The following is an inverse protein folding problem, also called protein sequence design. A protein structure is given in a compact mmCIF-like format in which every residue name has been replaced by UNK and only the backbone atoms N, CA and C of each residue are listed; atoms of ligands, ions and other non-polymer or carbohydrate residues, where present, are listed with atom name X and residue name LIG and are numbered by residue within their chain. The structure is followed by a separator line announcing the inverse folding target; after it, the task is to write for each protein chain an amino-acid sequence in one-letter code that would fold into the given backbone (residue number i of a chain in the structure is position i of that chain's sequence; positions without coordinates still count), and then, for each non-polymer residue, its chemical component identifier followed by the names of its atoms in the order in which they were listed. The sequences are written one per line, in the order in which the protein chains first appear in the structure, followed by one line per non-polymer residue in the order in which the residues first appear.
data_IF_141289596752
#
_entry.id   IF_141289596752
#
_cell.length_a   1.000
_cell.length_b   1.000
_cell.length_c   1.000
_cell.angle_alpha   90.00
_cell.angle_beta   90.00
_cell.angle_gamma   90.00
#
_symmetry.space_group_name_H-M   'P 1'
#
loop_
_entity.id
_entity.type
_entity.pdbx_description
1 polymer ?
#
# COMPACT_ATOMS: atom_id res chain seq x y z
N UNK A 1 13.32 -13.18 0.48
CA UNK A 1 13.31 -11.92 1.36
C UNK A 1 13.75 -11.22 0.36
N UNK A 2 13.42 -9.97 0.80
CA UNK A 2 13.80 -9.10 0.28
C UNK A 2 14.70 -8.14 1.40
N UNK A 3 15.72 -7.03 0.25
CA UNK A 3 16.54 -6.05 1.47
C UNK A 3 15.68 -5.49 2.20
N UNK A 4 15.65 -3.92 2.51
CA UNK A 4 14.87 -3.39 3.81
C UNK A 4 13.48 -3.29 3.17
N UNK A 5 12.25 -3.18 3.83
CA UNK A 5 10.92 -3.30 3.51
C UNK A 5 10.45 -1.34 4.46
N UNK A 6 10.67 -0.34 3.68
CA UNK A 6 9.89 0.75 3.73
C UNK A 6 8.26 0.78 3.58
N UNK A 7 7.75 1.29 4.84
CA UNK A 7 5.77 1.41 4.91
C UNK A 7 5.68 3.20 4.29
N UNK A 8 5.06 3.48 3.99
CA UNK A 8 4.78 4.77 3.44
C UNK A 8 3.02 4.60 4.06
N UNK A 9 2.92 6.02 5.27
CA UNK A 9 1.52 5.93 5.52
C UNK A 9 1.01 7.43 5.86
N UNK A 10 0.45 7.72 6.34
CA UNK A 10 -0.66 9.09 6.14
C UNK A 10 -0.92 9.49 7.74
N UNK A 11 -0.26 8.99 9.04
CA UNK A 11 -0.35 9.07 10.28
C UNK A 11 0.80 8.31 10.91
N UNK A 12 1.18 9.01 12.52
CA UNK A 12 2.00 8.21 13.13
C UNK A 12 1.56 6.81 13.71
N UNK A 13 0.04 6.70 13.75
CA UNK A 13 -0.61 5.50 14.31
C UNK A 13 -0.42 4.22 12.96
N UNK A 14 -0.71 4.37 11.48
CA UNK A 14 -0.19 3.49 11.03
C UNK A 14 1.18 3.31 10.28
N UNK A 15 2.02 4.13 11.16
CA UNK A 15 3.35 3.80 11.03
C UNK A 15 3.64 3.21 11.83
N UNK A 16 3.47 3.25 13.32
CA UNK A 16 3.63 2.39 14.13
C UNK A 16 2.87 1.17 13.58
N UNK A 17 1.57 1.00 13.28
CA UNK A 17 0.77 -0.32 12.72
C UNK A 17 2.23 -1.34 11.92
N UNK A 18 2.67 -0.19 11.02
CA UNK A 18 3.68 -1.18 9.81
C UNK A 18 5.01 -1.46 10.37
N UNK A 19 5.62 -0.78 11.44
CA UNK A 19 6.06 -1.37 12.14
C UNK A 19 6.46 -2.28 12.65
N UNK A 20 5.53 -2.24 13.39
CA UNK A 20 4.66 -3.63 14.15
C UNK A 20 4.45 -5.07 13.40
N UNK A 21 4.41 -5.01 12.05
CA UNK A 21 3.96 -5.99 10.76
C UNK A 21 5.38 -6.53 10.55
N UNK A 22 6.37 -5.61 10.67
CA UNK A 22 8.13 -6.03 10.59
C UNK A 22 7.98 -5.58 9.46
N UNK A 23 8.03 -3.90 8.87
CA UNK A 23 8.39 -2.91 8.52
C UNK A 23 10.01 -2.40 8.69
N UNK A 24 10.87 -2.38 8.22
CA UNK A 24 12.01 -2.25 8.52
C UNK A 24 12.29 -0.61 9.09
N UNK A 25 11.42 0.34 8.25
CA UNK A 25 11.39 1.54 8.40
C UNK A 25 10.30 2.33 8.18
N UNK A 26 9.69 3.76 8.42
CA UNK A 26 8.16 3.84 7.85
C UNK A 26 8.92 5.49 7.65
N UNK A 27 7.40 5.95 6.75
CA UNK A 27 7.72 7.49 6.52
C UNK A 27 6.20 7.76 6.81
N UNK A 28 5.82 8.65 7.32
CA UNK A 28 4.74 9.82 7.87
C UNK A 28 5.20 10.82 6.47
N UNK A 29 4.08 10.40 5.09
CA UNK A 29 3.87 10.83 3.94
C UNK A 29 2.73 12.80 4.39
N UNK A 30 2.67 12.98 5.76
CA UNK A 30 1.95 14.30 5.70
C UNK A 30 3.16 15.14 6.86
N UNK A 31 4.35 14.28 7.34
CA UNK A 31 4.89 14.88 8.37
C UNK A 31 6.23 14.87 7.66
N UNK A 32 6.56 14.69 7.13
CA UNK A 32 8.09 14.23 6.06
C UNK A 32 7.88 14.25 4.93
N UNK A 33 9.04 14.60 4.01
CA UNK A 33 9.56 14.87 2.63
C UNK A 33 9.48 13.08 2.01
N UNK A 34 8.78 12.76 1.73
CA UNK A 34 9.23 11.45 1.07
C UNK A 34 10.42 11.28 0.49
N UNK A 35 10.81 12.01 -0.33
CA UNK A 35 11.56 12.00 -1.37
C UNK A 35 13.13 12.09 -0.54
N UNK A 36 13.05 12.94 0.37
CA UNK A 36 14.70 12.69 1.23
C UNK A 36 14.73 11.63 1.98
N UNK A 37 13.40 11.00 2.32
CA UNK A 37 13.72 9.97 3.82
C UNK A 37 13.42 8.47 3.04
N UNK A 38 13.16 8.55 1.54
CA UNK A 38 13.65 7.64 0.69
C UNK A 38 14.92 7.49 0.85
N UNK A 39 15.65 8.97 0.11
CA UNK A 39 17.16 9.24 -0.18
C UNK A 39 18.00 8.47 1.05
N UNK A 40 17.42 8.90 2.15
CA UNK A 40 18.09 9.02 3.32
C UNK A 40 18.28 7.61 3.53
N UNK A 41 17.06 6.17 3.72
CA UNK A 41 16.81 5.19 4.07
C UNK A 41 17.25 4.01 3.36
N UNK A 42 17.07 4.61 1.70
CA UNK A 42 17.57 3.46 0.51
C UNK A 42 18.89 4.45 -0.23
N UNK A 43 19.97 4.72 0.49
CA UNK A 43 21.06 5.15 -0.43
C UNK A 43 21.03 4.95 -2.07
N UNK A 44 21.18 3.13 -2.05
CA UNK A 44 21.19 2.58 -3.32
C UNK A 44 19.92 2.67 -4.34
N UNK A 45 19.19 3.19 -3.75
CA UNK A 45 17.82 2.97 -4.50
C UNK A 45 16.74 2.22 -4.08
N UNK A 46 15.58 2.47 -4.51
CA UNK A 46 14.70 1.87 -4.85
C UNK A 46 14.51 0.23 -5.53
N UNK A 47 14.65 -0.88 -5.46
CA UNK A 47 14.89 -1.83 -6.29
C UNK A 47 13.02 -2.28 -6.64
N UNK A 48 12.16 -2.50 -5.95
CA UNK A 48 10.68 -2.70 -5.92
C UNK A 48 10.10 -1.51 -5.33
N UNK A 49 8.93 -0.56 -5.96
CA UNK A 49 7.93 0.05 -5.99
C UNK A 49 6.38 -0.59 -5.81
N UNK A 50 6.00 -1.05 -4.81
CA UNK A 50 4.26 -0.99 -4.88
C UNK A 50 3.36 0.31 -4.61
N UNK A 51 2.87 0.25 -5.85
CA UNK A 51 1.89 1.72 -5.67
C UNK A 51 0.50 1.66 -5.85
N UNK A 52 -0.12 2.01 -4.70
CA UNK A 52 -1.87 1.69 -4.60
C UNK A 52 -2.04 3.31 -4.48
N UNK A 53 -1.54 4.39 -4.09
CA UNK A 53 -1.30 6.01 -4.45
C UNK A 53 -1.24 6.73 -5.33
N UNK A 54 -0.23 6.58 -5.97
CA UNK A 54 0.11 7.68 -7.33
C UNK A 54 0.16 8.56 -7.06
N UNK A 55 0.02 9.69 -7.72
CA UNK A 55 0.62 11.44 -7.49
C UNK A 55 1.93 11.80 -7.19
N UNK A 56 2.06 12.68 -5.69
CA UNK A 56 3.57 12.69 -5.17
C UNK A 56 4.24 11.96 -4.67
N UNK A 57 3.81 10.61 -4.14
CA UNK A 57 4.70 9.41 -3.36
C UNK A 57 5.13 9.00 -4.72
N UNK A 58 4.06 8.74 -5.66
CA UNK A 58 4.65 8.09 -6.98
C UNK A 58 5.80 8.25 -7.42
N UNK A 59 5.81 10.46 -7.59
CA UNK A 59 6.83 10.82 -8.19
C UNK A 59 8.45 10.74 -7.01
N UNK A 60 7.86 10.88 -6.11
CA UNK A 60 9.28 10.39 -5.11
C UNK A 60 9.72 9.25 -5.42
N UNK A 61 8.95 8.34 -5.11
CA UNK A 61 9.46 6.79 -5.39
C UNK A 61 10.12 6.68 -7.23
N UNK A 62 9.67 7.44 -7.85
CA UNK A 62 10.51 7.59 -8.97
C UNK A 62 12.14 8.47 -9.45
N UNK A 63 11.95 9.40 -8.38
CA UNK A 63 12.94 9.80 -8.77
C UNK A 63 14.77 9.37 -7.48
N UNK A 64 14.00 8.30 -7.14
CA UNK A 64 15.00 6.99 -5.88
C UNK A 64 15.03 5.57 -6.55
N UNK A 65 14.59 5.55 -7.93
CA UNK A 65 14.61 4.32 -8.34
C UNK A 65 16.43 3.70 -8.16
N UNK A 66 16.93 2.77 -7.54
CA UNK A 66 17.70 1.05 -8.54
C UNK A 66 17.71 1.38 -9.90
N UNK A 67 19.30 0.84 -10.15
CA UNK A 67 18.86 0.38 -11.95
C UNK A 67 18.33 -0.61 -11.87
N UNK A 68 17.80 -1.23 -12.74
CA UNK A 68 16.54 -2.21 -12.86
C UNK A 68 15.44 -2.57 -12.05
N UNK A 69 15.16 -1.44 -11.77
CA UNK A 69 13.89 -1.59 -10.50
C UNK A 69 12.69 -1.59 -10.89
N UNK A 70 11.98 -2.17 -10.50
CA UNK A 70 10.53 -2.63 -10.77
C UNK A 70 9.36 -1.38 -9.75
N UNK A 71 8.58 -0.89 -10.95
CA UNK A 71 7.37 -0.34 -10.66
C UNK A 71 6.14 -0.53 -10.60
N UNK A 72 5.52 -1.16 -9.62
CA UNK A 72 4.05 -2.09 -9.78
C UNK A 72 3.12 -1.36 -9.18
N UNK A 73 2.02 -0.87 -10.52
CA UNK A 73 0.92 -0.01 -10.44
C UNK A 73 0.12 -0.76 -9.87
N UNK A 74 -0.57 -0.88 -8.62
CA UNK A 74 -2.25 -1.45 -8.34
C UNK A 74 -3.05 -0.56 -8.30
N UNK A 75 -2.54 0.65 -7.97
CA UNK A 75 -4.03 1.65 -7.46
C UNK A 75 -3.22 3.05 -7.70
N UNK A 76 -4.20 3.93 -7.92
CA UNK A 76 -3.87 5.44 -7.55
C UNK A 76 -5.07 6.57 -7.18
N UNK A 77 -5.30 5.81 -5.49
CA UNK A 77 -6.07 6.80 -4.82
C UNK A 77 -6.45 7.90 -4.49
N UNK A 78 -4.90 8.70 -4.87
CA UNK A 78 -4.87 10.01 -4.69
C UNK A 78 -5.26 10.72 -5.96
N UNK A 79 -5.65 10.32 -7.05
CA UNK A 79 -6.30 10.51 -8.71
C UNK A 79 -7.70 10.14 -8.63
N UNK A 80 -8.34 9.63 -8.01
CA UNK A 80 -9.52 9.13 -7.91
C UNK A 80 -10.70 9.79 -7.90
N UNK A 81 -10.49 10.96 -7.12
CA UNK A 81 -11.60 12.07 -7.39
C UNK A 81 -11.02 13.43 -8.36
N UNK A 82 -10.21 13.18 -9.09
CA UNK A 82 -9.53 13.95 -9.78
C UNK A 82 -10.73 14.21 -11.01
N UNK A 83 -10.39 15.16 -11.93
CA UNK A 83 -11.65 15.16 -12.72
C UNK A 83 -10.64 14.85 -14.04
N UNK A 84 -9.18 15.58 -13.79
CA UNK A 84 -8.30 14.97 -15.00
C UNK A 84 -7.01 14.09 -13.84
N UNK A 85 -6.99 12.86 -14.68
CA UNK A 85 -5.57 12.21 -13.91
C UNK A 85 -4.45 12.47 -15.20
N UNK A 86 -3.29 13.05 -14.24
CA UNK A 86 -2.15 13.98 -15.00
C UNK A 86 -0.59 12.56 -15.26
N UNK A 87 -1.11 11.89 -14.00
CA UNK A 87 0.20 10.84 -14.35
C UNK A 87 1.35 11.65 -13.61
N UNK A 88 2.20 10.52 -13.53
CA UNK A 88 3.89 11.26 -12.99
C UNK A 88 4.71 11.84 -13.69
N UNK A 89 4.94 13.23 -13.59
CA UNK A 89 5.52 14.36 -14.44
C UNK A 89 7.16 13.43 -15.19
N UNK A 90 8.00 12.91 -14.03
CA UNK A 90 8.91 12.44 -14.11
C UNK A 90 8.92 10.91 -14.35
N UNK A 91 8.23 10.34 -15.39
CA UNK A 91 8.48 9.34 -15.68
C UNK A 91 9.37 9.00 -16.43
N UNK A 92 9.96 10.06 -16.97
CA UNK A 92 11.58 10.32 -17.48
C UNK A 92 12.68 9.44 -16.76
N UNK A 93 12.35 9.05 -15.20
CA UNK A 93 13.38 9.18 -14.23
C UNK A 93 13.62 7.38 -14.74
N UNK A 94 12.47 6.44 -15.48
CA UNK A 94 12.73 4.94 -15.97
C UNK A 94 13.57 4.66 -16.77
N UNK A 95 13.82 5.83 -17.70
CA UNK A 95 14.71 5.64 -18.06
C UNK A 95 16.25 6.10 -18.16
N UNK A 96 16.75 6.64 -16.65
CA UNK A 96 17.50 6.97 -16.04
C UNK A 96 18.33 5.44 -15.24
N UNK A 97 16.94 5.24 -15.07
CA UNK A 97 17.60 3.43 -13.58
C UNK A 97 17.19 2.46 -14.80
N UNK A 98 16.66 2.12 -15.97
CA UNK A 98 16.23 1.33 -17.01
C UNK A 98 15.55 0.57 -16.21
N UNK A 99 14.82 0.91 -15.42
CA UNK A 99 13.83 0.63 -15.05
C UNK A 99 12.20 0.60 -15.32
N UNK A 100 11.73 -0.94 -14.96
CA UNK A 100 10.17 -1.54 -15.76
C UNK A 100 9.36 -0.65 -14.61
N UNK A 101 7.95 -0.27 -14.98
CA UNK A 101 6.90 0.25 -14.98
C UNK A 101 5.42 -0.25 -15.37
N UNK A 102 4.97 -1.13 -14.54
CA UNK A 102 3.64 -1.84 -14.87
C UNK A 102 2.72 -1.93 -14.70
N UNK A 103 1.48 -2.23 -14.53
CA UNK A 103 0.12 -2.40 -14.45
C UNK A 103 -0.02 -3.46 -13.47
N UNK A 104 -0.64 -3.76 -12.46
CA UNK A 104 -1.36 -5.20 -11.67
C UNK A 104 -2.63 -4.78 -11.47
N UNK A 105 -3.24 -5.64 -12.41
CA UNK A 105 -4.61 -5.92 -12.26
C UNK A 105 -5.01 -7.45 -11.42
N UNK A 106 -5.45 -7.45 -10.36
CA UNK A 106 -5.80 -9.08 -9.00
C UNK A 106 -6.63 -10.12 -10.17
N UNK A 107 -7.51 -9.58 -10.70
CA UNK A 107 -9.01 -10.14 -11.13
C UNK A 107 -8.25 -11.23 -12.52
N UNK A 108 -7.11 -10.61 -13.31
CA UNK A 108 -6.25 -11.08 -14.40
C UNK A 108 -5.48 -12.21 -13.73
N UNK A 109 -4.91 -12.39 -12.64
CA UNK A 109 -4.47 -13.85 -11.83
C UNK A 109 -5.46 -14.80 -11.24
N UNK A 110 -6.64 -14.91 -11.79
CA UNK A 110 -7.56 -15.67 -11.13
C UNK A 110 -7.78 -16.92 -11.10
N UNK A 111 -6.61 -17.61 -12.01
CA UNK A 111 -6.22 -18.61 -11.89
C UNK A 111 -5.31 -18.96 -10.44
N UNK A 112 -4.81 -18.14 -10.13
CA UNK A 112 -3.59 -18.28 -9.39
C UNK A 112 -4.40 -17.81 -7.76
N UNK A 113 -6.15 -17.68 -7.67
CA UNK A 113 -6.35 -17.22 -6.40
C UNK A 113 -6.39 -18.73 -5.31
N UNK A 114 -6.70 -19.85 -5.98
CA UNK A 114 -6.74 -20.97 -4.98
C UNK A 114 -5.91 -21.15 -4.07
N UNK A 115 -4.28 -20.96 -4.83
CA UNK A 115 -3.09 -21.19 -4.34
C UNK A 115 -3.08 -20.24 -3.42
N UNK A 116 -3.01 -19.18 -3.54
CA UNK A 116 -2.97 -17.94 -2.60
C UNK A 116 -3.60 -17.82 -1.56
N UNK A 117 -5.06 -17.94 -1.51
CA UNK A 117 -5.48 -18.44 -0.47
C UNK A 117 -4.99 -19.09 0.71
N UNK A 118 -4.86 -20.32 0.07
CA UNK A 118 -4.13 -21.76 0.80
C UNK A 118 -2.64 -21.09 1.63
N UNK A 119 -1.95 -20.46 0.40
CA UNK A 119 -0.60 -20.09 0.83
C UNK A 119 -0.72 -18.76 2.34
N UNK A 120 -1.93 -17.93 2.21
CA UNK A 120 -2.19 -16.79 2.83
C UNK A 120 -2.58 -17.58 4.45
N UNK A 121 -3.84 -18.18 4.22
CA UNK A 121 -4.26 -19.22 5.22
C UNK A 121 -3.28 -19.73 6.08
N UNK A 122 -2.15 -20.45 5.21
CA UNK A 122 -0.90 -21.08 5.97
C UNK A 122 0.07 -20.06 7.09
N UNK A 123 0.29 -19.13 6.24
CA UNK A 123 1.23 -18.22 6.59
C UNK A 123 0.21 -17.10 7.84
N UNK A 124 -0.82 -16.91 8.16
CA UNK A 124 -1.72 -16.50 8.98
C UNK A 124 -1.66 -17.45 10.17
N UNK A 125 -2.17 -18.96 10.07
CA UNK A 125 -1.78 -19.65 10.65
C UNK A 125 -0.39 -20.03 11.40
N UNK A 126 0.80 -20.07 11.07
CA UNK A 126 2.12 -19.40 11.53
C UNK A 126 2.65 -18.53 12.39
N UNK A 127 1.69 -17.40 12.33
CA UNK A 127 1.82 -16.00 12.25
C UNK A 127 2.90 -15.47 11.83
N UNK A 128 3.30 -15.95 10.76
CA UNK A 128 3.72 -14.75 9.72
C UNK A 128 2.98 -13.92 9.12
N UNK A 129 1.64 -13.98 8.64
CA UNK A 129 0.98 -12.63 7.95
C UNK A 129 -0.11 -12.57 9.12
N UNK A 130 -0.42 -11.37 9.20
CA UNK A 130 -1.56 -10.30 10.29
C UNK A 130 -2.24 -9.99 9.16
N UNK A 131 -3.89 -10.92 9.61
CA UNK A 131 -4.99 -10.00 8.95
C UNK A 131 -5.54 -8.51 9.64
N UNK A 132 -5.16 -7.75 9.50
CA UNK A 132 -5.62 -6.51 10.14
C UNK A 132 -7.27 -6.16 9.65
N UNK A 133 -7.59 -5.93 10.39
CA UNK A 133 -9.43 -5.76 9.79
C UNK A 133 -9.65 -4.67 10.58
N UNK A 134 -10.21 -3.64 10.30
CA UNK A 134 -10.77 -2.19 10.85
C UNK A 134 -12.70 -2.51 10.58
N UNK A 135 -13.53 -2.96 11.75
CA UNK A 135 -15.06 -2.97 11.51
C UNK A 135 -15.72 -1.90 12.25
N UNK A 136 -17.05 -1.80 11.69
CA UNK A 136 -18.18 -0.90 12.52
C UNK A 136 -19.25 -1.51 12.36
N UNK A 137 -20.18 -1.50 13.11
CA UNK A 137 -21.16 -2.32 13.21
C UNK A 137 -22.20 -1.28 13.13
N UNK A 138 -23.58 -2.39 12.20
CA UNK A 138 -24.82 -2.14 11.59
C UNK A 138 -24.74 -1.75 10.01
N UNK A 139 -25.70 -1.68 9.67
CA UNK A 139 -25.85 -1.51 8.06
C UNK A 139 -25.67 0.55 7.93
N UNK A 140 -26.28 1.04 8.98
CA UNK A 140 -26.57 2.78 9.15
C UNK A 140 -24.80 2.83 8.71
N UNK A 141 -23.93 2.54 9.46
CA UNK A 141 -22.33 2.65 9.34
C UNK A 141 -21.75 2.88 8.33
N UNK A 142 -22.59 2.32 7.09
CA UNK A 142 -22.21 2.65 5.83
C UNK A 142 -21.56 3.61 5.05
N UNK A 143 -21.97 4.78 4.90
CA UNK A 143 -21.65 5.66 4.59
C UNK A 143 -20.65 6.20 4.96
N UNK A 144 -20.45 6.50 6.61
CA UNK A 144 -19.08 6.87 7.18
C UNK A 144 -18.19 5.85 7.03
N UNK A 145 -18.25 4.74 7.00
CA UNK A 145 -17.08 3.81 6.72
C UNK A 145 -16.48 4.55 5.09
N UNK A 146 -17.89 4.28 4.33
CA UNK A 146 -16.94 4.47 3.23
C UNK A 146 -16.58 5.98 2.86
N UNK A 147 -16.85 7.20 3.86
CA UNK A 147 -16.09 8.34 3.67
C UNK A 147 -14.62 8.22 4.66
N UNK A 148 -14.29 7.25 5.33
CA UNK A 148 -13.56 6.95 6.41
C UNK A 148 -12.28 6.52 5.57
N UNK A 149 -12.97 5.38 4.42
CA UNK A 149 -11.31 5.12 3.80
C UNK A 149 -10.96 6.26 2.37
N UNK A 150 -11.46 7.64 2.64
CA UNK A 150 -11.16 8.73 1.42
C UNK A 150 -10.16 9.07 2.66
N UNK A 151 -10.97 9.67 3.57
CA UNK A 151 -9.77 10.20 4.71
C UNK A 151 -8.97 9.71 5.46
N UNK A 152 -8.77 8.51 5.08
CA UNK A 152 -7.66 7.53 5.84
C UNK A 152 -7.98 7.43 7.03
N UNK A 153 -8.61 7.11 7.78
CA UNK A 153 -8.96 6.63 9.18
C UNK A 153 -8.79 5.23 9.57
N UNK A 154 -9.36 4.22 8.37
CA UNK A 154 -9.05 2.61 8.78
C UNK A 154 -7.68 2.81 8.96
N UNK A 155 -7.63 1.38 10.04
CA UNK A 155 -6.61 0.83 10.14
C UNK A 155 -6.85 -0.48 9.78
N UNK A 156 -6.44 -1.14 8.90
CA UNK A 156 -6.13 -2.18 8.22
C UNK A 156 -7.60 -2.15 7.24
N UNK A 157 -8.25 -3.39 6.81
CA UNK A 157 -9.53 -3.22 5.70
C UNK A 157 -10.73 -3.27 6.62
N UNK A 158 -11.28 -2.01 5.97
CA UNK A 158 -12.45 -1.40 6.70
C UNK A 158 -13.39 -2.33 5.90
N UNK A 159 -14.30 -3.16 6.83
CA UNK A 159 -15.48 -4.30 7.23
C UNK A 159 -16.94 -2.74 7.52
N UNK A 160 -17.85 -3.63 7.11
CA UNK A 160 -18.96 -3.11 8.04
C UNK A 160 -19.93 -4.77 8.17
N UNK A 161 -19.91 -4.70 9.60
CA UNK A 161 -20.76 -6.02 9.72
C UNK A 161 -22.30 -5.62 9.95
N UNK A 162 -23.25 -5.63 9.05
CA UNK A 162 -24.14 -5.17 8.63
C UNK A 162 -25.52 -6.38 9.39
N UNK A 163 -25.29 -7.82 10.21
CA UNK A 163 -26.36 -7.99 10.80
C UNK A 163 -25.07 -8.63 12.27
N UNK A 164 -25.89 -8.36 13.38
CA UNK A 164 -25.38 -9.33 14.48
C UNK A 164 -24.25 -10.84 13.96
N UNK A 165 -23.51 -10.61 14.09
CA UNK A 165 -22.83 -12.35 14.21
C UNK A 165 -21.73 -12.98 14.83
N UNK A 166 -21.38 -14.29 14.79
CA UNK A 166 -20.74 -14.12 15.62
C UNK A 166 -18.91 -13.25 14.89
N UNK A 167 -18.13 -13.55 16.05
CA UNK A 167 -16.74 -12.82 15.73
C UNK A 167 -15.73 -13.16 14.58
N UNK A 168 -16.03 -12.37 13.30
CA UNK A 168 -14.61 -12.90 12.12
C UNK A 168 -13.39 -13.51 12.96
N UNK A 169 -13.25 -14.52 12.82
CA UNK A 169 -12.04 -15.11 14.01
C UNK A 169 -11.09 -15.29 11.81
N UNK A 170 -10.15 -14.27 12.29
CA UNK A 170 -8.91 -15.12 10.99
C UNK A 170 -7.93 -15.54 11.43
#
# INVERSE_FOLDING_TARGET
GCGPVIGIAGSEKKCQMIGELGADAMINYREENVAERVTELLPDGIDVYFDNVGGAILEAALDNLARDARVVLCGSISEYQQEHRTGPKNYTSLRASEADMRGFFVYNHAADFERAEVDMAGWIKAEKLRALVDISDGFESMPDALIGLYTGENLGKRLVRVMPGEDVIF
#
